data_IF_649821184685
#
_entry.id   IF_649821184685
#
_cell.length_a   1.000
_cell.length_b   1.000
_cell.length_c   1.000
_cell.angle_alpha   90.00
_cell.angle_beta   90.00
_cell.angle_gamma   90.00
#
_symmetry.space_group_name_H-M   'P 1'
#
loop_
_entity.id
_entity.type
_entity.pdbx_description
1 polymer ?
#
# COMPACT_ATOMS: atom_id res chain seq x y z
N UNK A 1 25.73 -4.76 -19.67
CA UNK A 1 24.25 -4.34 -19.40
C UNK A 1 23.33 -4.31 -18.97
N UNK A 2 22.48 -3.44 -18.75
CA UNK A 2 21.73 -2.15 -17.99
C UNK A 2 20.65 -3.31 -17.87
N UNK A 3 20.96 -4.09 -16.58
CA UNK A 3 19.99 -4.96 -15.99
C UNK A 3 18.50 -4.46 -16.03
N UNK A 4 17.80 -5.13 -16.83
CA UNK A 4 16.08 -4.75 -16.73
C UNK A 4 15.59 -4.64 -15.16
N UNK A 5 14.64 -3.83 -14.66
CA UNK A 5 14.69 -3.53 -13.36
C UNK A 5 13.54 -4.85 -13.31
N UNK A 6 13.90 -5.52 -12.19
CA UNK A 6 13.21 -6.44 -11.85
C UNK A 6 11.91 -6.45 -10.99
N UNK A 7 11.26 -6.51 -11.06
CA UNK A 7 10.11 -6.15 -10.16
C UNK A 7 9.99 -7.23 -9.13
N UNK A 8 10.05 -6.43 -7.71
CA UNK A 8 10.22 -7.07 -6.89
C UNK A 8 8.83 -7.03 -5.72
N UNK A 9 7.82 -8.18 -4.99
CA UNK A 9 7.06 -7.97 -4.50
C UNK A 9 8.02 -7.28 -3.14
N UNK A 10 7.14 -6.00 -2.29
CA UNK A 10 7.68 -5.38 -0.94
C UNK A 10 7.42 -6.56 0.70
N UNK A 11 8.23 -7.24 0.41
CA UNK A 11 7.93 -8.73 1.53
C UNK A 11 7.02 -7.93 2.75
N UNK A 12 7.44 -6.75 3.44
CA UNK A 12 6.60 -6.44 4.32
C UNK A 12 4.96 -6.13 4.14
N UNK A 13 4.54 -6.17 2.72
CA UNK A 13 3.19 -6.37 2.66
C UNK A 13 2.18 -7.85 3.07
N UNK A 14 3.40 -9.06 3.27
CA UNK A 14 3.94 -10.04 3.26
C UNK A 14 3.09 -10.06 5.17
N UNK A 15 3.62 -9.22 5.65
CA UNK A 15 2.85 -9.32 7.27
C UNK A 15 1.41 -8.62 7.67
N UNK A 16 1.09 -8.11 6.46
CA UNK A 16 -0.23 -7.66 6.46
C UNK A 16 -1.18 -9.52 6.46
N UNK A 17 -2.12 -9.49 7.06
CA UNK A 17 -3.16 -10.62 7.11
C UNK A 17 -4.04 -9.96 5.89
N UNK A 18 -4.82 -9.41 5.80
CA UNK A 18 -5.66 -9.04 4.68
C UNK A 18 -5.13 -9.14 3.66
N UNK A 19 -3.64 -8.80 3.37
CA UNK A 19 -3.47 -8.48 2.12
C UNK A 19 -2.92 -10.07 2.13
N UNK A 20 -2.26 -10.77 2.59
CA UNK A 20 -1.92 -12.13 2.25
C UNK A 20 -3.24 -13.22 2.54
N UNK A 21 -4.36 -12.24 2.41
CA UNK A 21 -5.86 -13.51 2.80
C UNK A 21 -5.91 -13.31 1.15
N UNK A 22 -5.86 -11.88 0.88
CA UNK A 22 -6.87 -11.45 -0.70
C UNK A 22 -5.77 -11.95 -1.34
N UNK A 23 -4.79 -12.29 -1.75
CA UNK A 23 -3.78 -13.02 -2.77
C UNK A 23 -3.92 -14.20 -2.59
N UNK A 24 -4.03 -15.05 -1.04
CA UNK A 24 -4.03 -16.55 -1.32
C UNK A 24 -5.97 -16.77 -2.21
N UNK A 25 -6.71 -16.19 -1.73
CA UNK A 25 -8.20 -16.52 -2.52
C UNK A 25 -7.73 -16.13 -3.87
N UNK A 26 -7.02 -14.62 -4.21
CA UNK A 26 -6.78 -14.57 -6.08
C UNK A 26 -5.95 -15.67 -6.82
N UNK A 27 -5.12 -16.60 -5.87
CA UNK A 27 -3.89 -17.81 -6.14
C UNK A 27 -4.56 -18.67 -6.49
N UNK A 28 -5.76 -18.65 -5.55
CA UNK A 28 -6.72 -20.08 -5.70
C UNK A 28 -7.75 -20.50 -6.16
N UNK A 29 -8.52 -18.96 -6.64
CA UNK A 29 -9.44 -19.05 -8.06
C UNK A 29 -8.50 -18.71 -9.09
N UNK A 30 -7.23 -18.48 -9.52
CA UNK A 30 -6.60 -18.74 -10.86
C UNK A 30 -6.44 -20.06 -10.92
N UNK A 31 -5.70 -20.77 -10.21
CA UNK A 31 -5.76 -22.31 -10.45
C UNK A 31 -6.87 -23.04 -10.71
N UNK A 32 -8.06 -22.77 -9.92
CA UNK A 32 -9.13 -23.68 -10.18
C UNK A 32 -9.59 -23.24 -11.48
N UNK A 33 -9.42 -22.30 -12.10
CA UNK A 33 -10.00 -21.61 -13.58
C UNK A 33 -9.21 -22.23 -14.75
N UNK A 34 -7.67 -22.43 -14.53
CA UNK A 34 -6.75 -22.62 -15.18
C UNK A 34 -5.53 -24.16 -15.23
N UNK A 35 -6.08 -24.84 -14.34
CA UNK A 35 -5.47 -26.04 -14.33
C UNK A 35 -5.95 -26.64 -15.68
N UNK A 36 -5.67 -27.32 -16.10
CA UNK A 36 -6.15 -28.27 -17.30
C UNK A 36 -6.18 -27.50 -18.44
N UNK A 37 -6.55 -25.92 -18.39
CA UNK A 37 -6.58 -25.16 -19.88
C UNK A 37 -5.59 -25.34 -20.41
N UNK A 38 -4.15 -25.80 -20.64
CA UNK A 38 -3.13 -25.56 -21.37
C UNK A 38 -2.24 -26.82 -20.75
N UNK A 39 -1.45 -27.35 -21.76
CA UNK A 39 -1.35 -28.73 -21.59
C UNK A 39 0.20 -28.55 -21.26
N UNK A 40 0.71 -27.64 -20.77
CA UNK A 40 2.04 -26.93 -19.98
C UNK A 40 2.18 -26.27 -18.74
N UNK A 41 2.27 -27.13 -17.58
CA UNK A 41 2.35 -26.60 -16.74
C UNK A 41 3.03 -25.07 -16.32
N UNK A 42 4.32 -25.15 -17.27
CA UNK A 42 4.97 -23.96 -17.05
C UNK A 42 4.03 -22.51 -17.53
N UNK A 43 3.09 -22.72 -18.60
CA UNK A 43 2.74 -21.58 -18.81
C UNK A 43 1.75 -21.06 -18.13
N UNK A 44 1.23 -22.05 -17.43
CA UNK A 44 0.32 -21.99 -16.60
C UNK A 44 0.66 -21.16 -15.43
N UNK A 45 2.17 -21.19 -14.46
CA UNK A 45 2.73 -20.59 -13.87
C UNK A 45 3.16 -19.47 -14.08
N UNK A 46 3.85 -19.14 -15.87
CA UNK A 46 4.03 -18.08 -16.38
C UNK A 46 3.19 -16.74 -16.19
N UNK A 47 2.19 -17.35 -16.67
CA UNK A 47 0.58 -16.18 -16.68
C UNK A 47 0.02 -16.15 -15.05
N UNK A 48 0.42 -17.05 -14.25
CA UNK A 48 -0.14 -16.86 -12.71
C UNK A 48 0.58 -15.92 -12.66
N UNK A 49 2.13 -15.97 -12.32
CA UNK A 49 3.36 -14.83 -12.02
C UNK A 49 2.62 -13.71 -12.35
N UNK A 50 2.32 -13.13 -13.83
CA UNK A 50 1.64 -12.32 -14.07
C UNK A 50 0.38 -11.73 -13.88
N UNK A 51 -0.22 -12.68 -13.80
CA UNK A 51 -1.17 -12.20 -13.40
C UNK A 51 -1.13 -11.82 -11.49
N UNK A 52 -0.44 -12.63 -10.68
CA UNK A 52 -0.39 -11.97 -9.24
C UNK A 52 0.39 -11.04 -9.23
N UNK A 53 1.45 -10.44 -9.97
CA UNK A 53 1.89 -9.14 -10.31
C UNK A 53 1.09 -8.11 -10.36
N UNK A 54 0.12 -7.97 -11.48
CA UNK A 54 -0.58 -7.22 -11.54
C UNK A 54 -2.01 -7.02 -10.36
N UNK A 55 -2.13 -8.16 -9.54
CA UNK A 55 -2.83 -7.91 -9.12
C UNK A 55 -2.39 -7.37 -7.29
N UNK A 56 -1.54 -7.88 -7.03
CA UNK A 56 -0.45 -7.47 -6.19
C UNK A 56 -0.11 -5.69 -6.06
N UNK A 57 -0.48 -5.69 -7.41
CA UNK A 57 -0.19 -4.11 -7.42
C UNK A 57 -1.57 -3.01 -7.82
N UNK A 58 -2.49 -3.69 -7.70
CA UNK A 58 -3.50 -3.01 -7.61
C UNK A 58 -4.33 -3.04 -6.56
N UNK A 59 -4.18 -4.14 -5.65
CA UNK A 59 -4.18 -4.02 -4.25
C UNK A 59 -3.39 -2.30 -3.52
N UNK A 60 -2.69 -2.19 -3.48
CA UNK A 60 -1.44 -1.18 -3.02
C UNK A 60 -2.08 -0.23 -3.53
N UNK A 61 -1.88 -0.07 -4.79
CA UNK A 61 -2.67 1.10 -5.21
C UNK A 61 -3.93 1.30 -5.16
N UNK A 62 -4.66 0.89 -5.34
CA UNK A 62 -6.34 0.90 -4.20
C UNK A 62 -6.40 1.33 -2.69
N UNK A 63 -5.54 0.98 -2.32
CA UNK A 63 -5.08 1.51 -0.66
C UNK A 63 -4.25 2.54 -0.45
N UNK A 64 -3.25 2.86 -1.12
CA UNK A 64 -3.09 4.21 -1.67
C UNK A 64 -4.00 5.07 -1.60
N UNK A 65 -5.08 5.04 -2.93
CA UNK A 65 -5.95 5.73 -3.01
C UNK A 65 -7.17 5.98 -1.99
N UNK A 66 -7.07 5.00 -1.35
CA UNK A 66 -8.62 5.03 -0.75
C UNK A 66 -7.69 5.84 1.01
N UNK A 67 -6.45 5.57 1.35
CA UNK A 67 -5.82 6.61 2.22
C UNK A 67 -6.01 8.15 1.44
N UNK A 68 -5.27 7.95 0.66
CA UNK A 68 -5.46 9.58 0.29
C UNK A 68 -6.52 10.55 0.42
N UNK A 69 -7.36 9.45 0.04
CA UNK A 69 -9.20 10.21 0.10
C UNK A 69 -9.49 10.56 1.48
N UNK A 70 -9.15 9.85 2.35
CA UNK A 70 -9.10 9.93 4.25
C UNK A 70 -8.55 10.86 4.21
N UNK A 71 -7.40 11.11 3.86
CA UNK A 71 -6.51 12.46 3.87
C UNK A 71 -7.28 13.66 3.48
N UNK A 72 -7.65 13.26 2.39
CA UNK A 72 -8.51 14.95 2.00
C UNK A 72 -9.23 15.10 2.95
N UNK A 73 -10.43 14.07 3.43
CA UNK A 73 -11.41 14.34 4.15
C UNK A 73 -11.16 15.18 5.21
N UNK A 74 -10.30 14.84 6.00
CA UNK A 74 -9.64 15.02 7.11
C UNK A 74 -8.88 16.61 6.98
N UNK A 75 -8.01 16.84 5.68
CA UNK A 75 -7.70 18.06 5.58
C UNK A 75 -9.06 18.87 5.30
N UNK A 76 -9.92 18.96 4.56
CA UNK A 76 -10.95 19.51 4.70
C UNK A 76 -11.73 19.72 5.85
N UNK A 77 -11.83 18.76 6.40
CA UNK A 77 -12.89 19.14 7.92
C UNK A 77 -11.66 19.62 8.68
N UNK A 78 -10.11 19.70 8.86
CA UNK A 78 -9.54 20.60 9.56
C UNK A 78 -9.62 22.36 9.04
N UNK A 79 -9.82 21.99 7.93
CA UNK A 79 -10.04 23.87 6.84
C UNK A 79 -11.15 25.00 8.07
N UNK A 80 -12.37 23.32 7.69
CA UNK A 80 -14.02 23.86 8.68
C UNK A 80 -13.45 24.59 9.42
N UNK A 81 -12.82 23.17 10.61
CA UNK A 81 -12.57 23.79 12.17
C UNK A 81 -11.63 24.93 12.62
N UNK A 82 -10.58 25.20 11.55
CA UNK A 82 -10.19 26.10 11.91
C UNK A 82 -10.75 27.57 11.54
N UNK A 83 -11.59 27.89 10.65
CA UNK A 83 -12.46 28.55 10.70
C UNK A 83 -13.44 29.03 10.82
N UNK A 84 -13.88 27.98 12.31
CA UNK A 84 -14.99 28.18 13.15
C UNK A 84 -14.10 28.41 14.23
N UNK A 85 -13.19 28.23 14.76
CA UNK A 85 -12.29 28.35 15.39
C UNK A 85 -11.92 29.97 15.54
N UNK A 86 -11.41 30.50 14.48
CA UNK A 86 -11.18 32.07 14.27
C UNK A 86 -12.51 32.27 14.62
N UNK A 87 -14.07 32.47 14.26
CA UNK A 87 -15.16 32.91 14.27
C UNK A 87 -15.68 33.04 16.14
N UNK A 88 -15.37 31.96 16.91
CA UNK A 88 -16.11 31.25 18.21
C UNK A 88 -14.85 31.43 18.82
N UNK A 89 -13.68 31.08 19.23
CA UNK A 89 -12.54 30.92 19.90
C UNK A 89 -12.95 30.42 21.39
N UNK A 90 -13.82 28.96 20.72
CA UNK A 90 -13.91 27.60 21.73
C UNK A 90 -12.84 27.12 21.84
N UNK A 91 -12.41 26.65 22.70
CA UNK A 91 -11.69 25.64 23.39
C UNK A 91 -11.89 24.17 23.22
N UNK A 92 -13.43 23.47 22.67
CA UNK A 92 -13.73 22.37 22.23
C UNK A 92 -13.46 22.33 20.48
N UNK A 93 -13.95 23.39 19.93
CA UNK A 93 -13.18 23.34 18.51
C UNK A 93 -11.75 23.19 18.75
N UNK A 94 -11.24 23.57 19.28
CA UNK A 94 -9.35 23.62 19.31
C UNK A 94 -8.77 22.41 19.09
N UNK A 95 -9.63 21.72 20.40
CA UNK A 95 -8.88 20.36 20.80
C UNK A 95 -9.34 19.33 20.11
N UNK A 96 -10.83 19.78 18.98
CA UNK A 96 -10.90 18.45 17.71
C UNK A 96 -10.03 18.45 16.72
N UNK A 97 -9.46 20.00 16.15
CA UNK A 97 -8.64 20.20 15.26
C UNK A 97 -6.93 19.93 15.42
N UNK A 98 -6.96 20.20 16.80
CA UNK A 98 -5.64 19.21 17.17
C UNK A 98 -5.58 18.02 17.23
N UNK A 99 -6.59 16.86 17.45
CA UNK A 99 -6.83 15.83 16.85
C UNK A 99 -7.08 15.48 15.25
N UNK A 100 -7.72 16.45 14.87
CA UNK A 100 -7.74 15.80 13.29
C UNK A 100 -6.28 16.10 12.97
N UNK A 101 -5.42 17.04 13.24
CA UNK A 101 -4.53 17.12 12.42
C UNK A 101 -3.08 15.77 12.84
N UNK A 102 -3.19 15.44 14.43
CA UNK A 102 -2.64 14.73 14.58
C UNK A 102 -3.22 13.14 14.31
N UNK A 103 -3.90 13.20 13.62
CA UNK A 103 -4.56 11.93 12.99
C UNK A 103 -3.99 11.99 11.41
N UNK A 104 -4.01 13.11 10.80
CA UNK A 104 -3.13 13.31 9.67
C UNK A 104 -2.02 12.65 9.43
N UNK A 105 -0.95 13.96 10.67
CA UNK A 105 0.28 13.60 10.92
C UNK A 105 0.59 11.98 10.96
N UNK A 106 -0.39 11.02 11.73
CA UNK A 106 0.02 9.45 12.32
C UNK A 106 -0.25 9.21 11.29
N UNK A 107 -1.05 9.15 9.78
CA UNK A 107 -1.42 8.13 9.23
C UNK A 107 0.03 8.78 7.81
N UNK A 108 0.08 10.15 7.56
CA UNK A 108 1.30 10.29 6.92
C UNK A 108 2.98 9.95 7.12
N UNK A 109 2.86 9.91 8.90
CA UNK A 109 4.21 8.95 8.97
C UNK A 109 3.89 7.62 8.72
N UNK A 110 3.10 7.03 8.75
CA UNK A 110 3.56 5.35 8.68
C UNK A 110 3.37 5.34 6.88
N UNK A 111 2.87 5.88 6.07
CA UNK A 111 3.39 5.97 4.99
C UNK A 111 4.52 6.17 4.75
N UNK A 112 5.52 7.05 4.97
CA UNK A 112 6.87 7.41 4.89
C UNK A 112 7.55 6.36 5.59
N UNK A 113 7.62 6.45 6.81
CA UNK A 113 8.06 4.63 7.35
C UNK A 113 8.31 3.28 5.86
N UNK A 114 6.83 3.23 5.45
CA UNK A 114 7.05 2.30 4.76
C UNK A 114 7.88 2.24 3.29
N UNK A 115 7.48 3.71 3.16
CA UNK A 115 8.35 4.56 1.69
C UNK A 115 10.08 4.09 2.54
N UNK A 116 10.24 4.18 3.25
CA UNK A 116 11.51 4.23 3.71
C UNK A 116 12.03 2.97 3.69
N UNK A 117 11.28 1.72 4.25
CA UNK A 117 11.47 0.20 4.24
C UNK A 117 11.44 0.29 3.21
N UNK A 118 11.03 0.14 2.23
CA UNK A 118 10.65 -0.20 0.68
C UNK A 118 12.73 0.26 0.42
N UNK A 119 12.67 1.69 0.28
CA UNK A 119 13.91 1.99 0.14
C UNK A 119 15.20 1.36 0.85
N UNK A 120 15.20 0.87 2.28
CA UNK A 120 16.23 -0.07 2.35
C UNK A 120 16.52 -1.11 2.06
N UNK A 121 15.23 -1.59 2.04
CA UNK A 121 15.45 -2.83 1.61
C UNK A 121 15.52 -3.17 -0.13
N UNK A 122 16.07 -2.48 -0.95
CA UNK A 122 16.49 -1.80 -1.67
C UNK A 122 17.68 -2.05 -1.60
N UNK A 123 18.48 -0.91 -1.20
CA UNK A 123 19.49 -0.21 -0.35
C UNK A 123 20.43 -2.02 0.08
N UNK A 124 19.66 -2.32 0.95
CA UNK A 124 20.65 -3.48 1.48
C UNK A 124 20.35 -4.65 0.79
N UNK A 125 19.45 -4.90 -0.09
CA UNK A 125 19.51 -6.30 -1.15
C UNK A 125 20.13 -5.81 -2.34
N UNK A 126 21.21 -4.90 -2.44
CA UNK A 126 22.05 -4.34 -3.02
C UNK A 126 23.69 -4.27 -2.92
N UNK A 127 23.74 -4.39 -1.76
CA UNK A 127 25.24 -4.09 -0.41
C UNK A 127 25.86 -6.21 -0.52
N UNK A 128 24.72 -6.71 -0.69
CA UNK A 128 25.25 -8.36 -0.19
C UNK A 128 25.51 -9.10 -1.57
N UNK A 129 25.67 -8.02 -2.85
CA UNK A 129 26.16 -9.20 -4.30
C UNK A 129 27.75 -8.38 -4.69
N UNK A 130 28.27 -7.99 -3.66
CA UNK A 130 29.63 -7.28 -3.90
C UNK A 130 30.38 -7.87 -3.25
N UNK A 131 30.55 -9.85 -2.58
CA UNK A 131 31.19 -10.46 -2.05
C UNK A 131 31.53 -11.95 -2.80
#
# INVERSE_FOLDING_TARGET
>A
PTKRPMWRLNAWHLQDKDYTQELRNHLSQYFELNVGSVQSPGIIWAACKATLRGHAKHILWSRERDQNSQISVMETEALRLDRQHVNSASASTMRRLTRVREDIKHMMLESAKHMWRASAARIYGWGDKNG
#
